data_IF_538482778709
#
_entry.id   IF_538482778709
#
_cell.length_a   1.000
_cell.length_b   1.000
_cell.length_c   1.000
_cell.angle_alpha   90.00
_cell.angle_beta   90.00
_cell.angle_gamma   90.00
#
_symmetry.space_group_name_H-M   'P 1'
#
loop_
_entity.id
_entity.type
_entity.pdbx_description
1 polymer ?
#
# COMPACT_ATOMS: atom_id res chain seq x y z
N UNK A 1 44.47 58.37 6.44
CA UNK A 1 44.05 59.93 6.85
C UNK A 1 42.36 60.46 6.82
N UNK A 2 41.75 60.66 7.30
CA UNK A 2 40.33 60.41 7.35
C UNK A 2 39.78 62.10 6.78
N UNK A 3 37.77 61.98 6.63
CA UNK A 3 37.81 62.93 6.94
C UNK A 3 36.39 61.98 6.91
N UNK A 4 36.06 62.65 8.50
CA UNK A 4 34.38 62.55 9.17
C UNK A 4 33.47 63.43 8.03
N UNK A 5 32.16 63.42 7.96
CA UNK A 5 31.50 64.63 7.30
C UNK A 5 30.33 63.85 8.54
N UNK A 6 29.93 64.84 9.22
CA UNK A 6 28.81 64.70 10.33
C UNK A 6 27.48 64.97 9.42
N UNK A 7 26.38 64.56 10.15
CA UNK A 7 25.28 65.32 9.26
C UNK A 7 24.54 65.56 10.72
N UNK A 8 23.61 66.77 10.94
CA UNK A 8 22.99 67.18 12.41
C UNK A 8 21.58 66.03 12.28
N UNK A 9 21.35 66.47 13.90
CA UNK A 9 19.93 65.07 14.39
C UNK A 9 18.99 66.50 14.47
N UNK A 10 17.83 66.36 13.37
CA UNK A 10 16.60 67.18 13.57
C UNK A 10 15.61 66.46 14.29
N UNK A 11 15.03 66.90 15.47
CA UNK A 11 13.76 67.03 15.97
C UNK A 11 13.13 66.63 15.51
N UNK A 12 12.61 65.84 15.01
CA UNK A 12 10.73 65.76 14.82
C UNK A 12 9.52 65.73 15.92
N UNK A 13 9.13 66.53 16.38
CA UNK A 13 8.15 66.58 17.38
C UNK A 13 6.78 65.81 16.99
N UNK A 14 6.10 64.73 16.99
CA UNK A 14 5.25 64.27 16.53
C UNK A 14 4.09 64.58 17.59
N UNK A 15 3.03 65.30 17.46
CA UNK A 15 2.30 64.75 18.06
C UNK A 15 1.11 63.95 18.55
N UNK A 16 0.75 63.57 19.57
CA UNK A 16 0.15 62.40 19.27
C UNK A 16 -1.44 62.73 19.96
N UNK A 17 -2.04 62.72 18.71
CA UNK A 17 -3.76 62.65 18.45
C UNK A 17 -4.32 61.49 19.31
N UNK A 18 -4.84 61.17 20.80
CA UNK A 18 -5.20 60.63 20.90
C UNK A 18 -6.54 60.40 20.61
N UNK A 19 -7.03 59.66 20.00
CA UNK A 19 -8.89 59.17 19.66
C UNK A 19 -9.31 58.32 20.83
N UNK A 20 -9.99 58.56 21.17
CA UNK A 20 -10.49 57.93 22.16
C UNK A 20 -11.82 57.10 21.48
N UNK A 21 -11.62 56.15 20.63
CA UNK A 21 -12.99 55.26 19.73
C UNK A 21 -13.24 54.26 21.36
N UNK A 22 -14.64 53.85 21.08
CA UNK A 22 -15.71 53.43 22.53
C UNK A 22 -15.24 51.75 21.66
N UNK A 23 -14.60 51.10 22.57
CA UNK A 23 -14.63 49.59 22.55
C UNK A 23 -15.99 49.07 22.37
N UNK A 24 -16.42 48.58 21.29
CA UNK A 24 -17.78 47.74 20.84
C UNK A 24 -17.33 46.04 21.25
N UNK A 25 -17.60 45.69 21.87
CA UNK A 25 -17.61 44.31 22.47
C UNK A 25 -18.21 43.44 21.13
N UNK A 26 -17.75 42.59 20.64
CA UNK A 26 -18.19 41.91 19.53
C UNK A 26 -18.36 40.41 20.33
N UNK A 27 -19.73 40.03 20.59
CA UNK A 27 -19.86 38.83 21.28
C UNK A 27 -18.83 37.55 20.17
N UNK A 28 -18.01 36.95 20.51
CA UNK A 28 -17.70 36.15 19.81
C UNK A 28 -18.10 34.54 19.84
N UNK A 29 -18.79 34.35 19.52
CA UNK A 29 -19.59 32.84 19.62
C UNK A 29 -19.15 32.03 17.92
N UNK A 30 -18.01 32.25 17.78
CA UNK A 30 -17.94 30.77 17.21
C UNK A 30 -18.32 29.69 17.72
N UNK A 31 -19.43 28.90 17.18
CA UNK A 31 -19.79 27.94 17.22
C UNK A 31 -18.59 26.61 17.45
N UNK A 32 -18.15 25.73 18.25
CA UNK A 32 -16.94 24.96 18.88
C UNK A 32 -17.77 23.90 17.61
N UNK A 33 -17.27 23.67 16.47
CA UNK A 33 -17.20 22.39 15.44
C UNK A 33 -16.94 21.29 16.27
N UNK A 34 -17.79 21.04 16.91
CA UNK A 34 -17.81 19.42 17.43
C UNK A 34 -16.90 18.55 16.12
N UNK A 35 -15.81 17.91 17.31
CA UNK A 35 -15.45 16.53 15.82
C UNK A 35 -16.29 15.26 15.53
N UNK A 36 -16.73 15.59 14.22
CA UNK A 36 -17.80 14.86 13.13
C UNK A 36 -16.80 13.83 13.53
N UNK A 37 -17.29 12.72 14.15
CA UNK A 37 -17.80 11.15 14.74
C UNK A 37 -17.69 10.97 13.43
N UNK A 38 -16.68 10.23 12.60
CA UNK A 38 -16.33 9.68 11.25
C UNK A 38 -17.33 7.80 12.23
N UNK A 39 -18.78 8.02 11.37
CA UNK A 39 -19.31 6.75 12.48
C UNK A 39 -18.52 5.79 11.16
N UNK A 40 -18.09 4.48 12.31
CA UNK A 40 -17.34 3.21 11.36
C UNK A 40 -18.53 2.62 10.95
N UNK A 41 -18.53 2.32 9.27
CA UNK A 41 -19.33 1.03 8.73
C UNK A 41 -19.37 -0.19 9.72
N UNK A 42 -20.12 -1.31 9.40
CA UNK A 42 -20.24 -2.42 10.56
C UNK A 42 -18.77 -3.70 9.94
N UNK A 43 -18.97 -3.35 8.74
CA UNK A 43 -17.91 -3.59 7.99
C UNK A 43 -16.34 -3.13 8.45
N UNK A 44 -16.47 -1.97 8.69
CA UNK A 44 -15.19 -1.57 9.25
C UNK A 44 -14.58 -1.81 10.54
N UNK A 45 -15.49 -2.26 11.26
CA UNK A 45 -15.68 -2.80 12.93
C UNK A 45 -14.93 -4.33 12.55
N UNK A 46 -15.73 -4.91 11.95
CA UNK A 46 -15.38 -6.46 11.53
C UNK A 46 -13.68 -6.59 11.14
N UNK A 47 -13.28 -5.55 10.33
CA UNK A 47 -11.56 -5.49 10.27
C UNK A 47 -10.51 -5.50 10.70
N UNK A 48 -11.21 -4.39 11.61
CA UNK A 48 -10.96 -3.54 12.84
C UNK A 48 -10.17 -4.88 13.68
N UNK A 49 -11.47 -5.63 14.08
CA UNK A 49 -11.01 -6.91 15.20
C UNK A 49 -10.55 -7.94 14.52
N UNK A 50 -10.55 -8.18 13.73
CA UNK A 50 -9.95 -9.03 12.83
C UNK A 50 -7.93 -8.36 12.92
N UNK A 51 -8.04 -7.50 12.75
CA UNK A 51 -6.22 -7.86 12.31
C UNK A 51 -6.16 -6.85 14.01
N UNK A 52 -6.54 -6.74 14.96
CA UNK A 52 -6.54 -6.78 16.55
C UNK A 52 -6.31 -8.57 17.02
N UNK A 53 -7.04 -9.05 16.45
CA UNK A 53 -7.19 -11.11 16.62
C UNK A 53 -6.44 -11.54 16.17
N UNK A 54 -5.58 -11.39 15.01
CA UNK A 54 -4.13 -11.18 14.48
C UNK A 54 -2.95 -10.53 15.12
N UNK A 55 -3.43 -10.23 16.23
CA UNK A 55 -2.10 -9.22 16.93
C UNK A 55 -1.15 -8.75 15.16
N UNK A 56 -1.19 -7.77 14.17
CA UNK A 56 -0.81 -7.64 13.36
C UNK A 56 -0.03 -5.92 13.55
N UNK A 57 -0.38 -5.14 14.81
CA UNK A 57 -0.15 -3.71 14.97
C UNK A 57 1.11 -3.82 15.34
N UNK A 58 1.82 -2.94 14.89
CA UNK A 58 3.48 -2.90 14.59
C UNK A 58 4.29 -4.13 13.05
N UNK A 59 3.39 -4.85 13.13
CA UNK A 59 4.14 -5.85 11.81
C UNK A 59 3.34 -5.44 10.86
N UNK A 60 2.58 -5.66 10.43
CA UNK A 60 1.42 -4.98 9.09
C UNK A 60 1.22 -3.61 8.96
N UNK A 61 1.06 -2.81 7.99
CA UNK A 61 0.50 -1.71 7.70
C UNK A 61 -0.83 -1.82 7.90
N UNK A 62 -2.02 -1.10 8.42
CA UNK A 62 -3.28 -1.45 8.97
C UNK A 62 -4.12 -1.10 7.66
N UNK A 63 -3.50 0.10 6.61
CA UNK A 63 -4.11 0.12 5.61
C UNK A 63 -3.91 -0.46 4.37
N UNK A 64 -2.70 -1.37 4.57
CA UNK A 64 -2.74 -2.54 3.47
C UNK A 64 -3.45 -3.47 3.74
N UNK A 65 -3.43 -3.78 5.08
CA UNK A 65 -4.08 -5.23 5.66
C UNK A 65 -6.20 -4.77 5.17
N UNK A 66 -6.51 -3.80 5.31
CA UNK A 66 -7.64 -3.19 5.46
C UNK A 66 -8.26 -3.59 4.13
N UNK A 67 -7.38 -2.83 2.69
CA UNK A 67 -7.76 -3.14 1.62
C UNK A 67 -7.73 -4.25 1.08
N UNK A 68 -6.01 -5.20 1.19
CA UNK A 68 -6.33 -6.42 1.30
C UNK A 68 -7.29 -7.58 1.63
N UNK A 69 -8.13 -7.15 2.92
CA UNK A 69 -8.99 -8.05 3.56
C UNK A 69 -10.73 -7.54 2.67
N UNK A 70 -10.74 -6.42 2.08
CA UNK A 70 -11.89 -5.81 1.53
C UNK A 70 -11.91 -6.60 -0.13
N UNK A 71 -10.82 -6.59 -0.63
CA UNK A 71 -10.81 -6.93 -2.01
C UNK A 71 -10.90 -8.80 -1.88
N UNK A 72 -9.90 -9.69 -0.87
CA UNK A 72 -10.24 -10.98 -0.18
C UNK A 72 -11.68 -11.05 -0.15
N UNK A 73 -12.38 -10.66 0.36
CA UNK A 73 -13.94 -11.19 0.88
C UNK A 73 -14.45 -11.28 -0.86
N UNK A 74 -14.49 -10.34 -1.43
CA UNK A 74 -14.86 -10.21 -2.86
C UNK A 74 -14.46 -11.13 -4.19
N UNK A 75 -13.43 -12.10 -3.64
CA UNK A 75 -13.13 -12.93 -4.88
C UNK A 75 -13.81 -14.23 -4.03
N UNK A 76 -14.28 -14.78 -5.13
CA UNK A 76 -15.26 -16.37 -4.88
C UNK A 76 -14.30 -17.07 -5.26
N UNK A 77 -13.43 -17.03 -6.19
CA UNK A 77 -12.71 -18.25 -6.69
C UNK A 77 -11.34 -18.78 -5.75
N UNK A 78 -11.35 -18.30 -4.61
CA UNK A 78 -10.62 -18.45 -3.91
C UNK A 78 -11.32 -20.12 -3.50
N UNK A 79 -10.18 -20.96 -3.30
CA UNK A 79 -10.51 -22.48 -2.71
C UNK A 79 -9.57 -22.98 -1.29
N UNK A 80 -8.95 -21.66 -0.54
CA UNK A 80 -8.04 -21.48 0.00
C UNK A 80 -8.17 -20.37 1.07
N UNK A 81 -8.48 -20.75 2.98
CA UNK A 81 -8.52 -19.31 3.62
C UNK A 81 -6.89 -18.87 4.20
N UNK A 82 -6.01 -19.09 3.12
CA UNK A 82 -5.18 -18.09 2.64
C UNK A 82 -4.87 -16.57 2.42
N UNK A 83 -4.65 -15.62 2.67
CA UNK A 83 -4.16 -14.20 2.18
C UNK A 83 -2.32 -13.98 1.78
N UNK A 84 -2.34 -13.44 1.00
CA UNK A 84 -0.77 -13.18 1.36
C UNK A 84 -0.92 -12.12 0.76
N UNK A 85 -0.12 -10.79 1.74
CA UNK A 85 0.28 -9.13 1.39
C UNK A 85 1.60 -9.23 0.99
N UNK A 86 1.48 -8.68 0.04
CA UNK A 86 2.93 -7.95 -0.09
C UNK A 86 2.69 -6.42 -0.31
N UNK A 87 3.74 -5.91 1.09
CA UNK A 87 3.55 -4.63 0.86
C UNK A 87 4.56 -3.55 0.18
N UNK A 88 4.66 -3.19 -1.09
CA UNK A 88 5.64 -2.44 -1.61
C UNK A 88 5.80 -1.11 -1.47
N UNK A 89 4.89 -0.45 -0.38
CA UNK A 89 5.23 0.90 0.35
C UNK A 89 6.02 1.08 0.88
N UNK A 90 6.74 -0.33 1.97
CA UNK A 90 7.79 -0.41 2.32
C UNK A 90 8.97 -1.18 1.95
N UNK A 91 10.05 -0.34 2.35
CA UNK A 91 11.75 -0.96 1.07
C UNK A 91 11.56 -2.16 1.36
N UNK A 92 13.02 -2.57 0.61
CA UNK A 92 13.27 -3.22 -0.08
C UNK A 92 13.85 -5.00 1.36
N UNK A 93 14.74 -4.06 1.89
CA UNK A 93 15.06 -3.94 3.21
C UNK A 93 14.14 -4.86 4.49
N UNK A 94 13.25 -4.76 4.32
CA UNK A 94 12.23 -4.58 5.44
C UNK A 94 11.64 -5.69 5.20
N UNK A 95 10.93 -6.63 5.77
CA UNK A 95 9.97 -7.84 6.14
C UNK A 95 8.40 -7.13 5.21
N UNK A 96 8.33 -7.24 4.33
CA UNK A 96 7.07 -6.96 3.45
C UNK A 96 5.95 -7.79 2.92
N UNK A 97 6.47 -8.95 2.96
CA UNK A 97 5.23 -10.23 2.51
C UNK A 97 5.17 -11.00 4.10
N UNK A 98 3.45 -11.11 3.66
CA UNK A 98 3.05 -11.67 4.86
C UNK A 98 1.80 -12.94 4.82
N UNK A 99 2.01 -14.17 5.55
CA UNK A 99 1.18 -15.01 4.81
C UNK A 99 0.18 -14.76 5.98
N UNK A 100 -1.40 -14.92 5.89
CA UNK A 100 -2.21 -14.61 6.87
C UNK A 100 -3.04 -16.18 6.65
N UNK A 101 -3.46 -16.99 7.76
CA UNK A 101 -4.32 -17.61 7.91
C UNK A 101 -6.00 -17.07 7.73
N UNK A 102 -6.66 -16.86 7.46
CA UNK A 102 -7.89 -15.96 7.80
C UNK A 102 -9.19 -17.05 8.34
N UNK A 103 -8.73 -18.36 8.42
CA UNK A 103 -9.72 -19.03 9.08
C UNK A 103 -8.84 -19.12 10.72
N UNK A 104 -7.99 -19.33 10.95
CA UNK A 104 -7.71 -19.61 12.25
C UNK A 104 -7.14 -18.17 12.31
N UNK A 105 -7.08 -17.30 11.77
CA UNK A 105 -6.54 -15.76 12.14
C UNK A 105 -5.32 -15.34 12.81
N UNK A 106 -4.28 -16.20 12.12
CA UNK A 106 -2.81 -16.46 12.21
C UNK A 106 -1.84 -16.14 11.38
N UNK A 107 -1.02 -15.15 11.40
CA UNK A 107 0.57 -14.85 11.11
C UNK A 107 1.34 -15.80 10.40
N UNK A 108 1.39 -16.77 9.14
CA UNK A 108 2.14 -17.81 9.33
C UNK A 108 3.47 -17.36 8.80
N UNK A 109 3.94 -16.38 8.37
CA UNK A 109 5.46 -16.12 7.26
C UNK A 109 5.29 -14.79 7.48
N UNK A 110 6.38 -14.30 7.70
CA UNK A 110 7.22 -12.80 7.26
C UNK A 110 7.69 -13.02 6.58
N UNK A 111 8.46 -12.08 5.44
CA UNK A 111 9.42 -12.28 4.65
C UNK A 111 9.90 -11.17 4.25
N UNK A 112 11.40 -11.05 3.27
CA UNK A 112 11.15 -9.99 2.35
C UNK A 112 11.12 -10.15 1.21
N UNK A 113 11.21 -9.58 0.23
CA UNK A 113 10.23 -10.24 -0.92
C UNK A 113 11.23 -9.30 -2.04
N UNK A 114 11.84 -9.19 -2.87
CA UNK A 114 12.14 -8.32 -3.99
C UNK A 114 10.71 -8.14 -5.05
N UNK A 115 11.26 -7.13 -6.07
CA UNK A 115 10.15 -6.55 -7.09
C UNK A 115 11.01 -6.21 -8.16
N UNK A 116 10.43 -5.90 -9.26
CA UNK A 116 10.93 -5.83 -10.59
C UNK A 116 12.09 -4.56 -10.93
N UNK A 117 12.93 -5.12 -11.61
CA UNK A 117 14.00 -3.85 -11.56
C UNK A 117 13.62 -2.84 -12.07
N UNK A 118 13.07 -2.80 -12.66
CA UNK A 118 12.65 -1.14 -13.24
C UNK A 118 11.10 -0.84 -12.67
N UNK A 119 10.82 -1.26 -11.38
CA UNK A 119 9.99 -0.59 -10.77
C UNK A 119 10.17 0.56 -9.68
N UNK A 120 11.49 0.34 -9.28
CA UNK A 120 12.65 0.90 -8.42
C UNK A 120 13.73 0.65 -7.93
N UNK A 121 14.17 1.18 -6.84
CA UNK A 121 15.33 0.99 -6.15
C UNK A 121 15.20 -0.24 -4.97
N UNK A 122 15.45 0.64 -4.09
CA UNK A 122 14.58 0.21 -2.54
C UNK A 122 13.63 -0.03 -2.11
N UNK A 123 12.57 1.12 -2.60
CA UNK A 123 11.27 1.11 -2.48
C UNK A 123 10.71 0.76 -4.17
N UNK A 124 9.69 0.13 -4.67
CA UNK A 124 8.61 0.10 -5.55
C UNK A 124 7.86 1.18 -5.36
N UNK A 125 8.23 2.13 -6.67
CA UNK A 125 7.19 3.52 -6.88
C UNK A 125 6.51 3.00 -8.53
N UNK A 126 6.58 2.46 -9.68
CA UNK A 126 6.44 2.36 -10.62
C UNK A 126 5.65 0.99 -11.36
N UNK A 127 5.15 0.75 -11.24
CA UNK A 127 4.00 -0.80 -11.67
C UNK A 127 3.50 -0.92 -13.50
N UNK A 128 3.37 -1.50 -13.63
CA UNK A 128 2.99 -2.18 -15.02
C UNK A 128 2.19 -3.40 -15.57
N UNK A 129 1.30 -3.73 -16.53
CA UNK A 129 1.02 -4.88 -16.55
C UNK A 129 1.47 -5.18 -18.56
N UNK A 130 2.41 -4.03 -19.11
CA UNK A 130 2.55 -4.20 -19.84
C UNK A 130 3.91 -5.57 -20.38
N UNK A 131 4.08 -6.13 -21.41
CA UNK A 131 5.05 -6.98 -20.96
C UNK A 131 6.35 -6.81 -21.95
N UNK A 132 7.79 -7.15 -21.56
CA UNK A 132 9.03 -6.47 -21.59
C UNK A 132 9.32 -5.47 -20.46
N UNK A 133 8.15 -4.91 -19.97
CA UNK A 133 8.60 -3.54 -18.86
C UNK A 133 9.33 -3.85 -17.57
N UNK A 134 9.80 -5.13 -17.54
CA UNK A 134 10.50 -5.41 -16.06
C UNK A 134 10.12 -4.56 -14.98
N UNK A 135 8.54 -4.46 -15.08
CA UNK A 135 8.00 -4.06 -13.79
C UNK A 135 7.09 -4.54 -13.02
N UNK A 136 7.15 -5.42 -11.48
CA UNK A 136 5.80 -5.83 -11.25
C UNK A 136 4.89 -5.11 -10.98
N UNK A 137 3.45 -5.57 -11.16
CA UNK A 137 2.00 -5.39 -11.27
C UNK A 137 1.39 -5.49 -9.88
N UNK A 138 0.53 -4.17 -9.52
CA UNK A 138 -0.39 -4.18 -8.15
C UNK A 138 -1.52 -4.82 -8.37
N UNK A 139 -2.07 -5.21 -7.09
CA UNK A 139 -3.76 -5.33 -7.09
C UNK A 139 -3.41 -7.42 -6.50
N UNK A 140 -4.90 -7.66 -7.05
CA UNK A 140 -5.13 -9.67 -6.72
C UNK A 140 -4.82 -10.41 -7.75
N UNK A 141 -4.27 -11.59 -7.01
CA UNK A 141 -4.33 -12.13 -7.77
C UNK A 141 -4.79 -13.89 -7.08
N UNK A 142 -4.69 -14.94 -8.10
CA UNK A 142 -5.20 -16.49 -7.47
C UNK A 142 -4.51 -17.17 -7.55
N UNK A 143 -3.37 -17.56 -6.78
CA UNK A 143 -2.27 -18.60 -6.80
C UNK A 143 -3.08 -19.90 -7.48
N UNK A 144 -1.85 -20.61 -8.61
CA UNK A 144 -2.16 -21.18 -9.14
C UNK A 144 -1.69 -23.27 -8.65
N UNK A 145 -0.86 -23.55 -9.63
CA UNK A 145 -0.15 -24.56 -9.47
C UNK A 145 1.49 -24.79 -9.55
N UNK A 146 2.38 -25.05 -9.07
CA UNK A 146 3.43 -25.09 -9.36
C UNK A 146 4.31 -25.57 -10.76
N UNK A 147 5.58 -25.84 -10.83
CA UNK A 147 6.39 -25.84 -11.60
C UNK A 147 7.64 -25.63 -11.21
N UNK A 148 8.82 -26.31 -11.80
CA UNK A 148 10.34 -26.46 -11.35
C UNK A 148 10.66 -25.55 -13.36
N UNK A 149 10.92 -24.14 -13.34
CA UNK A 149 11.79 -23.86 -14.70
C UNK A 149 12.64 -23.32 -14.31
N UNK A 150 13.34 -22.05 -15.03
CA UNK A 150 15.16 -21.50 -14.83
C UNK A 150 14.75 -21.28 -13.62
N UNK A 151 13.88 -20.73 -12.72
CA UNK A 151 13.80 -20.08 -11.39
C UNK A 151 14.16 -20.92 -10.25
N UNK A 152 13.67 -22.31 -10.34
CA UNK A 152 13.37 -23.38 -9.71
C UNK A 152 12.17 -23.60 -9.64
N UNK A 153 11.83 -24.01 -8.33
CA UNK A 153 10.92 -24.11 -8.11
C UNK A 153 9.89 -22.94 -7.64
N UNK A 154 8.42 -22.50 -8.63
CA UNK A 154 8.14 -21.52 -9.08
C UNK A 154 6.68 -21.44 -9.07
N UNK A 155 5.65 -20.55 -8.39
CA UNK A 155 4.12 -20.88 -8.21
C UNK A 155 3.77 -19.70 -9.17
N UNK A 156 2.63 -20.14 -10.20
CA UNK A 156 2.14 -19.67 -11.16
C UNK A 156 1.39 -18.63 -10.50
N UNK A 157 1.07 -17.23 -11.24
CA UNK A 157 0.07 -16.52 -10.28
C UNK A 157 -0.88 -15.96 -11.52
N UNK A 158 -2.33 -15.88 -10.98
CA UNK A 158 -3.10 -15.56 -12.03
C UNK A 158 -3.62 -13.47 -11.70
N UNK A 159 -3.31 -13.23 -12.20
CA UNK A 159 -4.10 -11.88 -11.78
C UNK A 159 -5.47 -11.34 -12.63
N UNK A 160 -6.41 -11.07 -11.68
CA UNK A 160 -7.67 -11.13 -11.51
C UNK A 160 -8.26 -9.50 -11.59
N UNK A 161 -7.21 -8.33 -12.23
CA UNK A 161 -7.36 -7.34 -12.47
C UNK A 161 -7.42 -6.94 -13.89
N UNK A 162 -8.56 -6.95 -14.92
CA UNK A 162 -7.93 -6.70 -15.93
C UNK A 162 -7.49 -5.08 -16.05
N UNK A 163 -6.32 -4.87 -17.15
CA UNK A 163 -5.58 -3.90 -17.75
C UNK A 163 -4.47 -3.76 -16.19
N UNK A 164 -4.34 -4.14 -15.08
CA UNK A 164 -3.80 -4.08 -14.00
C UNK A 164 -2.59 -5.11 -13.82
N UNK A 165 -3.07 -6.26 -13.55
CA UNK A 165 -2.25 -7.28 -13.69
C UNK A 165 -2.70 -8.81 -13.93
N UNK A 166 -3.78 -8.62 -15.29
CA UNK A 166 -4.28 -9.53 -15.56
C UNK A 166 -3.50 -9.87 -17.35
N UNK A 167 -2.26 -9.87 -17.63
CA UNK A 167 -1.43 -10.27 -18.21
C UNK A 167 -0.18 -10.94 -17.61
N UNK A 168 -0.05 -11.30 -16.12
CA UNK A 168 1.13 -11.58 -15.15
C UNK A 168 1.21 -12.79 -15.65
N UNK A 169 0.14 -14.13 -15.96
CA UNK A 169 0.59 -15.35 -16.72
C UNK A 169 1.16 -15.12 -18.00
N UNK A 170 0.97 -14.21 -19.13
CA UNK A 170 1.46 -14.61 -20.37
C UNK A 170 2.86 -13.78 -20.23
N UNK A 171 3.41 -12.72 -19.37
CA UNK A 171 4.45 -12.25 -18.91
C UNK A 171 4.97 -12.99 -18.08
N UNK A 172 5.03 -14.26 -17.56
CA UNK A 172 5.66 -15.43 -16.90
C UNK A 172 5.66 -14.80 -15.39
N UNK A 173 5.21 -14.28 -15.15
CA UNK A 173 5.25 -13.77 -13.40
C UNK A 173 4.73 -14.49 -12.49
N UNK A 174 5.62 -14.91 -11.89
CA UNK A 174 5.63 -16.01 -10.79
C UNK A 174 5.95 -15.62 -9.26
N UNK A 175 5.93 -16.16 -8.42
CA UNK A 175 6.44 -16.38 -7.31
C UNK A 175 7.90 -17.47 -7.24
N UNK A 176 8.97 -17.10 -6.69
CA UNK A 176 10.13 -18.10 -6.93
C UNK A 176 11.29 -17.43 -6.36
N UNK A 177 12.07 -18.93 -5.66
CA UNK A 177 13.13 -18.46 -4.52
C UNK A 177 14.15 -17.80 -5.49
N UNK A 178 15.15 -16.21 -4.52
CA UNK A 178 16.21 -15.81 -5.59
C UNK A 178 17.56 -15.66 -4.54
N UNK A 179 18.71 -15.97 -4.93
CA UNK A 179 19.79 -15.58 -4.01
C UNK A 179 19.63 -14.20 -4.40
N UNK A 180 19.63 -13.67 -5.23
CA UNK A 180 19.27 -11.83 -5.07
C UNK A 180 18.01 -11.81 -4.15
N UNK A 181 17.17 -12.12 -3.69
CA UNK A 181 16.27 -11.72 -2.83
C UNK A 181 17.21 -12.53 -1.13
N UNK A 182 18.12 -12.82 -0.73
CA UNK A 182 19.04 -12.92 -0.02
C UNK A 182 18.79 -11.13 1.12
N UNK A 183 18.22 -11.24 2.55
CA UNK A 183 18.49 -10.29 3.40
C UNK A 183 19.91 -9.71 3.61
N UNK A 184 20.72 -10.68 3.51
CA UNK A 184 22.32 -10.40 3.60
C UNK A 184 22.73 -9.33 2.65
N UNK A 185 22.21 -9.66 1.65
CA UNK A 185 22.89 -8.80 0.32
C UNK A 185 22.71 -7.04 0.45
N UNK A 186 21.33 -6.63 1.52
CA UNK A 186 20.97 -5.50 2.06
C UNK A 186 22.00 -4.94 2.67
N UNK A 187 23.31 -5.58 3.25
CA UNK A 187 24.33 -5.04 4.26
C UNK A 187 24.98 -4.03 3.41
N UNK A 188 25.36 -4.86 2.17
CA UNK A 188 26.39 -4.18 1.08
C UNK A 188 25.82 -3.14 0.12
N UNK A 189 24.73 -3.65 -0.59
CA UNK A 189 23.70 -3.09 -1.67
C UNK A 189 23.13 -2.28 -0.90
N UNK A 190 22.32 -1.89 0.14
CA UNK A 190 21.63 -1.10 0.35
C UNK A 190 19.80 -1.08 0.30
N UNK A 191 19.96 -2.58 -0.26
CA UNK A 191 18.32 -2.93 -1.12
C UNK A 191 18.53 -4.38 -1.27
N UNK A 192 17.70 -4.97 -1.40
CA UNK A 192 17.44 -6.29 -2.31
C UNK A 192 18.01 -6.36 -3.51
N UNK A 193 18.38 -7.36 -4.03
CA UNK A 193 18.15 -7.48 -5.77
C UNK A 193 16.43 -7.45 -6.46
N UNK A 194 16.39 -7.26 -7.62
CA UNK A 194 15.96 -7.21 -8.73
C UNK A 194 15.47 -8.48 -9.21
N UNK A 195 14.33 -8.60 -9.43
CA UNK A 195 13.58 -9.30 -10.76
C UNK A 195 13.23 -8.87 -11.71
N UNK A 196 12.55 -9.09 -12.92
CA UNK A 196 11.95 -8.94 -13.96
C UNK A 196 10.59 -8.76 -13.62
N UNK A 197 10.05 -8.42 -12.78
CA UNK A 197 8.97 -8.09 -12.57
C UNK A 197 8.16 -9.34 -11.18
N UNK A 198 8.50 -10.49 -10.83
CA UNK A 198 8.28 -11.79 -10.38
C UNK A 198 8.44 -11.05 -8.86
N UNK A 199 7.87 -11.44 -7.94
CA UNK A 199 7.69 -11.43 -6.39
C UNK A 199 8.65 -12.60 -6.11
N UNK A 200 10.15 -12.63 -5.43
CA UNK A 200 11.23 -13.42 -5.74
C UNK A 200 11.38 -13.60 -3.86
N UNK A 201 11.25 -14.28 -3.57
CA UNK A 201 11.53 -14.35 -2.23
C UNK A 201 13.19 -15.49 -2.13
N UNK A 202 14.01 -15.09 -0.80
CA UNK A 202 14.65 -15.34 0.02
C UNK A 202 15.01 -17.26 -0.66
N UNK A 203 15.46 -17.68 -0.93
CA UNK A 203 15.26 -19.08 -1.05
C UNK A 203 14.74 -20.35 0.00
N UNK A 204 15.75 -19.98 0.85
CA UNK A 204 15.10 -20.89 2.09
C UNK A 204 13.37 -20.50 2.92
N UNK A 205 13.21 -19.26 2.54
CA UNK A 205 11.74 -19.28 2.41
C UNK A 205 10.82 -19.96 1.13
N UNK A 206 11.32 -19.65 0.10
CA UNK A 206 10.48 -20.10 -1.39
C UNK A 206 9.76 -21.18 -0.97
N UNK A 207 10.23 -22.26 -0.55
CA UNK A 207 9.58 -23.89 -1.01
C UNK A 207 8.43 -23.44 -0.14
N UNK A 208 8.75 -23.25 1.37
CA UNK A 208 7.35 -23.92 2.50
C UNK A 208 6.69 -22.43 2.25
N UNK A 209 6.98 -21.53 1.91
CA UNK A 209 5.60 -20.52 1.63
C UNK A 209 5.01 -20.81 0.04
N UNK A 210 5.99 -20.81 -0.86
CA UNK A 210 4.85 -21.77 -1.70
C UNK A 210 3.99 -22.63 -1.72
N UNK A 211 4.06 -23.61 -1.14
CA UNK A 211 3.57 -24.89 -0.66
C UNK A 211 2.57 -24.58 0.26
N UNK A 212 2.39 -23.66 1.37
CA UNK A 212 1.61 -22.93 1.94
C UNK A 212 0.85 -22.50 1.32
N UNK A 213 0.73 -21.42 0.29
CA UNK A 213 -0.52 -20.71 -0.31
C UNK A 213 -0.44 -21.03 -1.91
N UNK A 214 -0.25 -22.26 -2.45
CA UNK A 214 -0.81 -22.62 -3.81
C UNK A 214 -1.45 -23.14 -4.11
N UNK A 215 -1.71 -23.13 -5.16
CA UNK A 215 -4.10 -24.05 -5.54
C UNK A 215 -5.14 -23.26 -4.53
N UNK A 216 -5.03 -21.86 -5.04
CA UNK A 216 -6.45 -21.36 -4.42
C UNK A 216 -6.29 -19.94 -3.60
N UNK A 217 -4.95 -20.03 -3.21
CA UNK A 217 -5.38 -18.61 -1.97
C UNK A 217 -5.27 -17.74 -2.97
N UNK A 218 -5.56 -16.23 -2.31
CA UNK A 218 -5.57 -15.01 -2.74
C UNK A 218 -4.31 -14.58 -2.53
N UNK A 219 -3.45 -13.66 -3.52
CA UNK A 219 -2.14 -12.84 -2.94
C UNK A 219 -2.51 -10.96 -3.41
N UNK A 220 -1.98 -10.36 -2.92
CA UNK A 220 -2.66 -9.10 -3.13
C UNK A 220 -1.40 -8.31 -2.88
N UNK A 221 -0.59 -7.41 -4.19
CA UNK A 221 0.41 -6.47 -4.01
C UNK A 221 -0.17 -5.25 -3.98
N UNK A 222 0.17 -4.44 -2.76
CA UNK A 222 0.21 -3.48 -2.34
C UNK A 222 0.95 -2.35 -2.84
N UNK A 223 0.37 -1.39 -3.01
CA UNK A 223 1.56 0.03 -2.84
C UNK A 223 0.43 1.34 -2.66
N UNK A 224 0.92 2.03 -1.84
CA UNK A 224 0.35 3.78 -1.84
C UNK A 224 0.25 4.09 -3.44
N UNK A 225 -0.94 3.88 -4.03
CA UNK A 225 -1.09 4.04 -5.17
C UNK A 225 -2.30 4.58 -5.79
N UNK A 226 -2.77 5.74 -6.30
CA UNK A 226 -3.54 6.40 -6.53
C UNK A 226 -4.58 5.54 -7.62
N UNK A 227 -3.74 5.86 -9.00
CA UNK A 227 -4.39 5.25 -10.14
C UNK A 227 -4.77 3.88 -9.47
N UNK A 228 -3.95 3.21 -8.89
CA UNK A 228 -4.63 1.59 -8.77
C UNK A 228 -5.98 1.95 -7.98
N UNK A 229 -5.89 2.44 -6.32
CA UNK A 229 -6.91 2.28 -6.00
C UNK A 229 -8.34 2.80 -6.76
N UNK A 230 -8.29 3.74 -7.70
CA UNK A 230 -9.57 4.38 -8.42
C UNK A 230 -9.69 3.37 -9.41
N UNK A 231 -8.96 2.37 -10.12
CA UNK A 231 -9.15 1.96 -10.81
C UNK A 231 -9.52 0.41 -10.22
N UNK A 232 -9.03 -0.12 -9.49
CA UNK A 232 -9.41 -1.27 -9.14
C UNK A 232 -11.19 -2.15 -9.00
N UNK A 233 -11.18 -3.09 -9.53
CA UNK A 233 -12.87 -3.97 -9.40
C UNK A 233 -12.94 -3.98 -8.29
N UNK A 234 -11.54 -4.06 -7.46
CA UNK A 234 -12.21 -5.28 -6.02
C UNK A 234 -12.07 -3.97 -4.84
N UNK A 235 -11.45 -2.62 -5.02
CA UNK A 235 -11.28 -1.51 -3.90
C UNK A 235 -12.51 -0.55 -4.22
N UNK A 236 -12.36 0.33 -5.55
CA UNK A 236 -13.53 0.93 -6.13
C UNK A 236 -14.53 0.78 -5.68
N UNK A 237 -15.63 1.82 -4.91
CA UNK A 237 -17.10 1.63 -4.65
C UNK A 237 -17.53 1.07 -6.06
N UNK A 238 -18.45 0.24 -5.78
CA UNK A 238 -19.10 -0.35 -7.11
C UNK A 238 -19.87 0.55 -7.88
N UNK A 239 -19.98 0.91 -9.16
CA UNK A 239 -20.98 1.82 -9.78
C UNK A 239 -22.33 1.68 -9.14
N UNK A 240 -22.63 0.49 -8.86
CA UNK A 240 -24.10 0.44 -8.01
C UNK A 240 -24.61 0.84 -7.02
N UNK A 241 -23.63 1.71 -6.44
CA UNK A 241 -24.22 2.58 -5.15
C UNK A 241 -24.66 3.94 -5.98
N UNK A 242 -23.56 4.52 -6.88
CA UNK A 242 -23.89 5.39 -7.73
C UNK A 242 -25.58 5.86 -8.31
N UNK A 243 -25.98 4.54 -8.56
CA UNK A 243 -27.33 4.35 -9.21
C UNK A 243 -28.53 4.21 -8.25
N UNK A 244 -27.75 3.90 -7.31
CA UNK A 244 -29.50 3.66 -6.11
C UNK A 244 -30.00 5.20 -5.75
N UNK A 245 -29.37 5.99 -5.87
CA UNK A 245 -29.65 8.03 -5.84
C UNK A 245 -29.84 8.47 -6.84
N UNK A 246 -29.62 8.24 -7.78
CA UNK A 246 -29.70 8.79 -9.08
C UNK A 246 -30.83 8.66 -9.48
N UNK A 247 -32.13 7.98 -9.21
CA UNK A 247 -33.51 7.51 -9.64
C UNK A 247 -34.29 8.74 -9.17
N UNK A 248 -34.69 9.45 -9.97
CA UNK A 248 -35.90 10.37 -9.66
C UNK A 248 -37.07 9.95 -8.97
N UNK A 249 -37.43 10.60 -8.03
CA UNK A 249 -38.35 10.29 -6.69
C UNK A 249 -39.79 10.68 -7.46
N UNK A 250 -40.33 9.41 -8.11
CA UNK A 250 -41.72 9.41 -8.98
C UNK A 250 -42.86 10.26 -7.95
#
# INVERSE_FOLDING_TARGET
MPLFSQFPMQKVFLFLLLFLLPLAEVPNHAPASEPVSVASTPETDEIDQLFDDMQLDGIVSYTAFRQAVTGYRKIEQKSKSIMTLIDFSKPSTEKRLYVLDMKNKKLLYTSVVSHGKNSGGNYATSFSNKNGSYKSSLGFYLTENTYQGRNGYSLVLNGLEKGINDQAKQRAIVMHGAAYANPNITVSAGRLGRSLGCPALPQALAKPIIDTIKKGSVLFIYANNKDYLANSTFLSPRQTEYLSWAQPAN
#
